data_IF_420179118542
#
_entry.id   IF_420179118542
#
_cell.length_a   1.000
_cell.length_b   1.000
_cell.length_c   1.000
_cell.angle_alpha   90.00
_cell.angle_beta   90.00
_cell.angle_gamma   90.00
#
_symmetry.space_group_name_H-M   'P 1'
#
loop_
_entity.id
_entity.type
_entity.pdbx_description
1 polymer ?
#
# COMPACT_ATOMS: atom_id res chain seq x y z
N UNK A 1 0.41 -8.77 13.22
CA UNK A 1 0.31 -8.05 14.25
C UNK A 1 -1.40 -8.35 14.86
N UNK A 2 -1.52 -7.69 16.20
CA UNK A 2 -2.95 -7.63 16.34
C UNK A 2 -3.71 -6.67 16.03
N UNK A 3 -5.11 -6.94 15.97
CA UNK A 3 -5.94 -6.08 15.27
C UNK A 3 -5.36 -4.80 16.16
N UNK A 4 -5.36 -3.78 15.17
CA UNK A 4 -5.63 -2.10 15.84
C UNK A 4 -7.23 -1.47 15.33
N UNK A 5 -7.70 -0.62 16.45
CA UNK A 5 -9.03 -0.55 16.56
C UNK A 5 -10.44 -1.57 16.11
N UNK A 6 -11.17 -0.78 15.85
CA UNK A 6 -12.21 -1.94 15.16
C UNK A 6 -12.12 -1.57 13.79
N UNK A 7 -12.84 -2.66 13.30
CA UNK A 7 -13.03 -2.72 11.94
C UNK A 7 -14.51 -1.26 11.21
N UNK A 8 -13.65 -0.43 10.53
CA UNK A 8 -14.42 0.64 10.09
C UNK A 8 -16.13 -0.39 9.40
N UNK A 9 -17.48 0.00 9.97
CA UNK A 9 -18.64 -0.06 9.57
C UNK A 9 -18.86 0.80 8.16
N UNK A 10 -18.69 1.28 8.18
CA UNK A 10 -19.07 2.34 7.15
C UNK A 10 -18.34 2.63 5.89
N UNK A 11 -17.56 1.53 5.22
CA UNK A 11 -16.96 1.37 4.00
C UNK A 11 -18.26 1.28 3.18
N UNK A 12 -18.11 2.20 2.10
CA UNK A 12 -19.65 2.55 0.69
C UNK A 12 -19.37 1.32 0.01
N UNK A 13 -20.41 1.07 -0.49
CA UNK A 13 -20.03 -0.15 -1.66
C UNK A 13 -19.29 0.63 -2.64
N UNK A 14 -18.93 -0.49 -3.48
CA UNK A 14 -18.15 0.43 -4.65
C UNK A 14 -18.91 1.46 -6.07
N UNK A 15 -20.55 1.63 -5.99
CA UNK A 15 -21.16 2.09 -6.82
C UNK A 15 -20.99 3.36 -5.82
N UNK A 16 -21.09 3.58 -4.68
CA UNK A 16 -21.29 5.05 -4.09
C UNK A 16 -19.67 5.49 -3.99
N UNK A 17 -18.81 5.04 -3.68
CA UNK A 17 -17.37 5.85 -3.88
C UNK A 17 -17.54 7.20 -4.81
N UNK A 18 -17.08 8.61 -3.43
CA UNK A 18 -16.47 8.96 -3.90
C UNK A 18 -14.80 9.54 -3.44
N UNK A 19 -14.00 9.20 -3.99
CA UNK A 19 -12.37 9.45 -4.21
C UNK A 19 -11.81 10.98 -3.68
N UNK A 20 -11.20 10.67 -2.65
CA UNK A 20 -9.84 11.56 -2.95
C UNK A 20 -8.86 11.14 -3.11
N UNK A 21 -7.55 11.48 -3.57
CA UNK A 21 -6.64 11.10 -4.04
C UNK A 21 -5.64 11.90 -3.34
N UNK A 22 -4.59 11.20 -2.24
CA UNK A 22 -3.58 12.57 -1.75
C UNK A 22 -2.17 11.75 -2.18
N UNK A 23 -1.03 12.90 -2.81
CA UNK A 23 -0.25 12.82 -3.10
C UNK A 23 0.55 13.48 -1.81
N UNK A 24 0.69 12.50 -0.98
CA UNK A 24 1.36 13.48 0.45
C UNK A 24 2.39 14.28 0.75
N UNK A 25 3.27 14.28 -0.36
CA UNK A 25 4.30 15.07 -0.29
C UNK A 25 4.14 16.35 -0.33
N UNK A 26 3.41 16.58 -1.50
CA UNK A 26 3.44 17.80 -2.32
C UNK A 26 1.79 18.58 -1.53
N UNK A 27 0.96 17.91 -0.95
CA UNK A 27 -0.08 17.91 -0.62
C UNK A 27 -0.15 19.10 0.85
N UNK A 28 0.63 19.21 1.93
CA UNK A 28 1.04 19.98 2.56
C UNK A 28 2.40 20.47 3.18
N UNK A 29 2.61 22.05 3.29
CA UNK A 29 4.09 22.44 3.99
C UNK A 29 4.87 21.29 4.71
N UNK A 30 4.09 20.59 5.50
CA UNK A 30 4.99 19.23 5.71
C UNK A 30 5.53 18.26 5.24
N UNK A 31 4.39 18.10 4.11
CA UNK A 31 4.71 17.03 3.19
C UNK A 31 4.49 15.58 3.70
N UNK A 32 3.53 15.44 4.45
CA UNK A 32 3.40 14.21 6.06
C UNK A 32 2.00 13.70 6.09
N UNK A 33 1.81 12.63 6.47
CA UNK A 33 0.13 12.19 7.24
C UNK A 33 -0.26 12.98 8.14
N UNK A 34 0.46 13.87 8.80
CA UNK A 34 0.20 14.86 9.73
C UNK A 34 -0.75 15.84 9.20
N UNK A 35 0.14 16.49 7.89
CA UNK A 35 -0.45 17.31 7.21
C UNK A 35 -1.58 17.14 6.66
N UNK A 36 -2.15 15.96 6.06
CA UNK A 36 -3.50 15.03 5.68
C UNK A 36 -4.29 14.74 6.82
N UNK A 37 -4.14 14.63 7.91
CA UNK A 37 -5.11 14.41 8.94
C UNK A 37 -5.51 16.16 9.33
N UNK A 38 -4.99 16.41 9.16
CA UNK A 38 -5.22 18.45 9.36
C UNK A 38 -6.03 18.89 8.46
N UNK A 39 -6.73 18.08 7.56
CA UNK A 39 -7.18 18.78 6.67
C UNK A 39 -8.30 17.34 5.93
N UNK A 40 -8.35 16.71 6.87
CA UNK A 40 -10.00 15.76 7.32
C UNK A 40 -11.18 16.27 7.30
N UNK A 41 -11.44 17.17 7.86
CA UNK A 41 -12.83 18.11 7.37
C UNK A 41 -12.85 19.03 6.35
N UNK A 42 -11.47 19.47 5.13
CA UNK A 42 -11.76 19.86 4.62
C UNK A 42 -12.20 18.83 3.22
N UNK A 43 -11.50 18.02 3.50
CA UNK A 43 -11.91 16.25 2.44
C UNK A 43 -13.25 16.11 2.54
N UNK A 44 -13.69 15.94 3.57
CA UNK A 44 -15.25 15.29 3.77
C UNK A 44 -16.35 16.61 3.27
N UNK A 45 -16.21 17.46 3.51
CA UNK A 45 -16.51 18.66 2.75
C UNK A 45 -16.99 19.17 1.29
N UNK A 46 -16.01 17.87 1.02
CA UNK A 46 -15.95 17.43 -0.78
C UNK A 46 -16.67 16.50 -1.02
N UNK A 47 -17.57 15.76 0.14
CA UNK A 47 -18.68 14.84 0.12
C UNK A 47 -17.71 13.32 -0.29
N UNK A 48 -16.88 13.78 0.35
CA UNK A 48 -15.48 12.15 -0.21
C UNK A 48 -15.97 11.52 1.38
N UNK A 49 -15.84 10.16 0.36
CA UNK A 49 -16.26 9.20 1.47
C UNK A 49 -15.01 7.71 1.22
N UNK A 50 -14.29 7.95 0.23
CA UNK A 50 -12.90 7.29 0.56
C UNK A 50 -11.55 8.10 0.04
N UNK A 51 -10.72 7.77 0.75
CA UNK A 51 -9.82 8.91 1.23
C UNK A 51 -8.36 7.57 0.44
N UNK A 52 -7.74 7.70 -0.65
CA UNK A 52 -6.49 7.16 -1.37
C UNK A 52 -5.49 7.79 -1.18
N UNK A 53 -4.54 7.29 -0.46
CA UNK A 53 -3.30 7.63 -0.25
C UNK A 53 -2.32 7.33 -0.97
N UNK A 54 -1.72 7.99 -1.85
CA UNK A 54 0.02 7.31 -2.49
C UNK A 54 0.51 6.66 -1.37
N UNK A 55 1.26 5.78 -1.80
CA UNK A 55 2.25 4.95 -1.37
C UNK A 55 2.80 5.90 -0.20
N UNK A 56 2.47 5.46 0.93
CA UNK A 56 3.63 5.77 2.40
C UNK A 56 4.79 4.73 2.56
N UNK A 57 5.00 4.23 2.10
CA UNK A 57 6.37 2.99 2.13
C UNK A 57 7.52 3.90 2.10
N UNK A 58 8.70 3.46 2.62
CA UNK A 58 10.09 3.98 2.55
C UNK A 58 10.71 3.84 0.58
N UNK A 59 10.93 4.69 0.38
CA UNK A 59 11.33 4.44 -0.96
C UNK A 59 12.95 3.58 -1.26
N UNK A 60 13.18 3.38 -2.35
CA UNK A 60 14.92 2.96 -2.91
C UNK A 60 15.81 3.74 -2.06
N UNK A 61 16.84 3.93 -1.84
CA UNK A 61 18.16 4.64 -1.77
C UNK A 61 19.58 3.99 -2.00
N UNK A 62 19.54 3.07 -2.85
CA UNK A 62 20.62 2.74 -3.42
C UNK A 62 20.88 3.24 -5.02
N UNK A 63 21.89 3.22 -6.12
CA UNK A 63 22.40 3.45 -6.59
C UNK A 63 21.46 3.55 -7.92
N UNK A 64 20.71 2.33 -7.56
CA UNK A 64 19.88 1.78 -8.96
C UNK A 64 18.57 2.02 -8.61
N UNK A 65 17.87 2.66 -7.39
CA UNK A 65 16.71 3.09 -6.75
C UNK A 65 16.05 4.49 -7.22
N UNK A 66 15.37 4.61 -7.32
CA UNK A 66 14.92 6.31 -7.28
C UNK A 66 14.18 6.74 -6.01
N UNK A 67 13.96 7.89 -5.73
CA UNK A 67 12.91 8.68 -4.68
C UNK A 67 11.45 8.18 -5.25
N UNK A 68 10.96 7.57 -6.46
CA UNK A 68 9.47 7.49 -6.38
C UNK A 68 8.80 6.75 -5.49
N UNK A 69 7.49 7.62 -4.99
CA UNK A 69 7.13 6.47 -4.18
C UNK A 69 6.64 4.76 -4.22
N UNK A 70 6.79 4.85 -5.31
CA UNK A 70 6.27 3.45 -5.99
C UNK A 70 7.68 2.29 -6.01
N UNK A 71 9.26 3.02 -5.92
CA UNK A 71 10.10 1.97 -5.33
C UNK A 71 10.10 1.88 -3.98
N UNK A 72 9.58 0.97 -3.96
CA UNK A 72 9.05 0.32 -2.47
C UNK A 72 10.64 -0.11 -1.53
N UNK A 73 11.22 -0.27 -0.66
CA UNK A 73 12.23 -0.73 0.21
C UNK A 73 11.32 -1.52 1.28
N UNK A 74 10.47 -1.22 1.85
CA UNK A 74 9.64 -2.18 3.00
C UNK A 74 8.19 -1.96 2.88
N UNK A 75 7.55 -2.98 2.19
CA UNK A 75 6.38 -2.98 2.25
C UNK A 75 5.67 -2.96 3.47
N UNK A 76 6.01 -3.31 4.87
CA UNK A 76 5.78 -3.29 6.46
C UNK A 76 6.34 -2.47 7.07
N UNK A 77 6.57 -1.27 6.51
CA UNK A 77 7.20 0.28 7.33
C UNK A 77 6.48 1.48 6.56
N UNK A 78 6.44 2.54 7.34
CA UNK A 78 5.75 3.78 6.93
C UNK A 78 7.33 4.42 6.71
N UNK A 79 7.39 5.63 5.47
CA UNK A 79 8.48 6.01 5.17
C UNK A 79 8.88 7.27 6.18
N UNK A 80 9.93 7.24 6.52
CA UNK A 80 9.88 8.59 7.74
C UNK A 80 9.64 10.05 7.23
N UNK A 81 9.83 9.96 5.83
CA UNK A 81 9.29 11.08 5.47
C UNK A 81 7.71 11.60 5.69
N UNK A 82 7.29 10.25 5.56
CA UNK A 82 5.90 10.83 5.51
C UNK A 82 5.03 10.44 7.45
N UNK A 83 6.16 10.12 7.86
CA UNK A 83 5.72 10.23 9.73
C UNK A 83 5.86 8.60 10.03
N UNK A 84 5.09 7.85 10.89
CA UNK A 84 5.30 6.68 11.42
C UNK A 84 3.65 5.90 11.43
N UNK A 85 3.89 4.91 12.14
CA UNK A 85 2.72 4.14 11.91
C UNK A 85 1.71 4.50 12.83
N UNK A 86 2.26 5.48 13.68
CA UNK A 86 1.29 5.94 14.79
C UNK A 86 0.61 7.15 13.84
N UNK A 87 1.24 7.77 12.96
CA UNK A 87 0.42 8.78 12.16
C UNK A 87 -0.25 8.67 11.28
N UNK A 88 -0.24 7.00 10.63
CA UNK A 88 -1.21 6.72 9.99
C UNK A 88 -2.36 6.28 10.61
N UNK A 89 -1.99 5.77 11.89
CA UNK A 89 -3.47 5.37 12.61
C UNK A 89 -4.44 6.57 13.16
N UNK A 90 -3.61 7.78 13.58
CA UNK A 90 -4.05 9.02 13.73
C UNK A 90 -5.12 9.67 12.80
N UNK A 91 -4.66 9.19 11.11
CA UNK A 91 -5.18 9.67 10.02
C UNK A 91 -6.13 9.02 9.87
N UNK A 92 -6.10 7.54 9.97
CA UNK A 92 -7.03 6.18 9.65
C UNK A 92 -8.40 6.46 10.70
N UNK A 93 -7.95 6.93 11.86
CA UNK A 93 -9.08 6.68 12.97
C UNK A 93 -9.68 8.24 12.91
N UNK A 94 -9.25 9.40 12.23
CA UNK A 94 -9.65 11.00 11.76
C UNK A 94 -10.55 10.35 10.81
N UNK A 95 -10.23 9.47 9.44
CA UNK A 95 -11.28 9.98 8.23
C UNK A 95 -12.33 8.86 8.93
N UNK A 96 -11.94 7.45 9.72
CA UNK A 96 -13.40 6.74 10.11
C UNK A 96 -14.24 7.59 10.70
N UNK A 97 -13.58 8.15 12.12
CA UNK A 97 -14.41 9.08 12.99
C UNK A 97 -15.49 9.99 11.60
N UNK A 98 -14.66 10.48 10.81
CA UNK A 98 -15.85 11.13 9.71
C UNK A 98 -16.72 10.43 8.54
N UNK A 99 -16.53 9.01 8.68
CA UNK A 99 -17.44 8.16 7.61
C UNK A 99 -16.68 7.92 6.16
N UNK A 100 -15.25 8.39 6.53
CA UNK A 100 -14.46 8.10 5.41
C UNK A 100 -13.39 7.05 5.46
N UNK A 101 -13.57 5.72 4.56
CA UNK A 101 -12.69 5.04 4.70
C UNK A 101 -11.19 5.44 4.25
N UNK A 102 -10.31 4.56 4.22
CA UNK A 102 -8.93 4.86 4.12
C UNK A 102 -8.31 3.54 2.95
N UNK A 103 -7.61 3.77 1.84
CA UNK A 103 -7.32 2.82 1.09
C UNK A 103 -6.03 3.01 0.75
N UNK A 104 -4.78 2.12 0.81
CA UNK A 104 -3.56 2.46 0.28
C UNK A 104 -3.09 2.07 -0.63
N UNK A 105 -1.75 2.90 -1.71
CA UNK A 105 -1.65 2.67 -2.94
C UNK A 105 -0.43 1.70 -2.66
N UNK A 106 -0.26 0.57 -3.44
CA UNK A 106 0.81 -0.42 -3.23
C UNK A 106 0.96 -1.24 -4.91
N UNK A 107 2.31 -0.83 -5.23
CA UNK A 107 3.20 -1.48 -6.41
C UNK A 107 3.74 -2.71 -6.06
N UNK A 108 2.69 -3.85 -6.17
CA UNK A 108 3.51 -5.52 -6.04
C UNK A 108 4.06 -6.11 -6.69
N UNK A 109 4.36 -5.42 -7.99
CA UNK A 109 5.04 -5.89 -8.83
C UNK A 109 6.73 -5.71 -8.67
N UNK A 110 7.56 -5.44 -8.13
CA UNK A 110 8.49 -5.00 -7.42
C UNK A 110 8.64 -4.03 -7.03
N UNK A 111 10.29 -3.80 -6.21
CA UNK A 111 10.69 -3.81 -5.26
C UNK A 111 11.66 -2.99 -5.91
N UNK A 112 12.19 -1.71 -4.66
CA UNK A 112 13.64 -1.28 -4.95
C UNK A 112 14.98 -2.27 -4.79
N UNK A 113 16.06 -1.95 -5.73
CA UNK A 113 16.97 -2.80 -5.36
C UNK A 113 17.38 -3.05 -4.11
N UNK A 114 17.52 -1.80 -3.47
CA UNK A 114 18.17 -2.19 -1.65
C UNK A 114 16.56 -2.62 -0.83
N UNK A 115 15.85 -3.39 -1.39
CA UNK A 115 15.17 -4.09 -0.37
C UNK A 115 15.85 -5.07 0.15
N UNK A 116 15.40 -5.56 1.02
CA UNK A 116 15.97 -6.56 1.88
C UNK A 116 15.54 -7.91 1.16
N UNK A 117 14.80 -8.29 0.67
CA UNK A 117 14.12 -9.24 0.12
C UNK A 117 15.06 -9.50 -0.83
N UNK A 118 16.00 -8.56 -1.63
CA UNK A 118 16.85 -9.15 -2.87
C UNK A 118 18.38 -9.62 -2.64
N UNK A 119 18.38 -9.95 -1.29
CA UNK A 119 19.50 -10.45 -0.49
C UNK A 119 18.90 -11.84 0.47
N UNK A 120 17.82 -11.58 1.35
CA UNK A 120 17.08 -12.70 2.20
C UNK A 120 16.93 -13.76 0.92
N UNK A 121 15.54 -13.21 0.08
CA UNK A 121 15.20 -13.96 -0.59
C UNK A 121 15.31 -13.87 -1.97
N UNK A 122 16.30 -14.31 -2.61
CA UNK A 122 16.38 -13.52 -4.25
C UNK A 122 15.31 -14.57 -5.09
N UNK A 123 14.98 -15.45 -4.54
CA UNK A 123 14.00 -16.51 -5.12
C UNK A 123 12.76 -15.90 -5.12
N UNK A 124 12.32 -14.95 -4.74
CA UNK A 124 11.18 -14.21 -4.76
C UNK A 124 11.03 -13.33 -5.81
N UNK A 125 12.09 -12.91 -7.20
CA UNK A 125 12.14 -12.15 -7.86
C UNK A 125 12.50 -12.78 -9.18
N UNK A 126 12.36 -12.40 -10.33
CA UNK A 126 12.66 -12.61 -11.76
C UNK A 126 14.02 -12.17 -11.27
N UNK A 127 14.34 -13.26 -12.48
CA UNK A 127 16.00 -13.85 -12.62
C UNK A 127 16.20 -14.86 -13.72
N UNK A 128 17.65 -14.24 -14.39
CA UNK A 128 18.08 -14.82 -15.17
C UNK A 128 20.05 -15.27 -14.46
N UNK A 129 19.58 -16.90 -14.34
CA UNK A 129 20.93 -17.51 -13.97
C UNK A 129 20.09 -17.07 -12.14
N UNK A 130 20.97 -16.42 -12.12
CA UNK A 130 21.68 -16.08 -10.26
C UNK A 130 20.67 -14.60 -10.17
N UNK A 131 21.11 -13.72 -11.73
CA UNK A 131 21.00 -12.09 -11.54
C UNK A 131 19.12 -11.96 -11.97
N UNK A 132 19.05 -11.29 -10.67
CA UNK A 132 17.88 -10.23 -10.39
C UNK A 132 17.17 -9.47 -11.57
N UNK A 133 16.40 -9.74 -12.28
CA UNK A 133 15.89 -8.92 -13.61
C UNK A 133 15.10 -7.25 -13.41
N UNK A 134 15.00 -6.34 -13.57
CA UNK A 134 14.54 -5.25 -13.54
C UNK A 134 12.75 -5.50 -13.98
N UNK A 135 12.08 -4.80 -13.64
CA UNK A 135 10.39 -4.79 -13.88
C UNK A 135 10.27 -3.87 -15.46
N UNK A 136 10.30 -4.64 -16.58
CA UNK A 136 9.92 -4.14 -17.90
C UNK A 136 11.05 -2.73 -18.05
N UNK A 137 10.11 -1.61 -18.46
CA UNK A 137 11.34 -0.64 -18.59
C UNK A 137 11.38 0.09 -17.54
N UNK A 138 11.15 -0.23 -16.11
CA UNK A 138 11.63 0.42 -15.24
C UNK A 138 12.87 0.08 -14.70
N UNK A 139 13.97 0.88 -14.48
CA UNK A 139 15.27 0.43 -14.32
C UNK A 139 15.39 0.43 -13.29
N UNK A 140 14.34 0.93 -12.20
CA UNK A 140 14.97 1.70 -10.81
C UNK A 140 14.30 0.62 -9.83
N UNK A 141 13.59 -0.67 -10.82
CA UNK A 141 12.82 -1.48 -9.79
C UNK A 141 12.88 -3.00 -10.54
N UNK A 142 13.26 -3.70 -9.22
CA UNK A 142 13.70 -5.63 -9.37
C UNK A 142 12.19 -5.97 -9.41
N UNK A 143 12.30 -6.32 -10.52
CA UNK A 143 10.76 -7.23 -11.03
C UNK A 143 10.39 -8.94 -9.83
N UNK A 144 9.39 -8.86 -8.84
CA UNK A 144 9.19 -9.57 -8.03
C UNK A 144 8.47 -10.79 -9.40
N UNK A 145 8.76 -12.28 -9.08
CA UNK A 145 7.65 -13.32 -9.69
C UNK A 145 6.84 -13.93 -9.08
N UNK A 146 5.60 -13.27 -9.63
CA UNK A 146 4.20 -13.05 -9.46
C UNK A 146 3.43 -14.97 -9.38
N UNK A 147 4.45 -15.13 -10.17
CA UNK A 147 3.84 -16.93 -10.10
C UNK A 147 4.60 -17.89 -9.07
N UNK A 148 5.50 -17.16 -8.47
CA UNK A 148 6.07 -17.75 -7.60
C UNK A 148 5.03 -17.70 -6.16
N UNK A 149 4.68 -19.08 -5.30
CA UNK A 149 3.98 -19.07 -4.36
C UNK A 149 4.41 -18.61 -3.23
N UNK A 150 5.74 -18.60 -3.05
CA UNK A 150 6.53 -17.84 -1.63
C UNK A 150 6.52 -16.27 -2.06
N UNK A 151 6.40 -16.02 -2.87
CA UNK A 151 6.34 -14.18 -3.36
C UNK A 151 4.70 -13.38 -3.28
N UNK A 152 4.02 -15.15 -3.33
CA UNK A 152 2.51 -14.32 -3.43
C UNK A 152 2.02 -13.97 -1.78
N UNK A 153 3.00 -15.52 -1.12
CA UNK A 153 2.10 -15.42 0.20
C UNK A 153 2.88 -14.06 1.33
N UNK A 154 4.20 -13.83 0.61
CA UNK A 154 5.18 -12.38 1.13
C UNK A 154 3.59 -11.07 1.03
N UNK A 155 3.65 -11.49 -0.42
CA UNK A 155 2.66 -10.02 -1.07
C UNK A 155 1.08 -10.02 0.12
N UNK A 156 0.80 -11.11 0.42
CA UNK A 156 -0.41 -11.07 1.15
C UNK A 156 -0.23 -11.02 2.38
N UNK A 157 0.95 -11.49 3.37
CA UNK A 157 0.96 -10.98 4.30
C UNK A 157 1.64 -9.48 4.43
N UNK A 158 2.23 -8.95 3.73
CA UNK A 158 2.53 -7.36 3.42
C UNK A 158 1.11 -6.84 3.77
N UNK A 159 0.23 -7.01 2.69
CA UNK A 159 -1.24 -6.65 2.71
C UNK A 159 -2.39 -6.41 3.55
N UNK A 160 -2.29 -8.30 4.02
CA UNK A 160 -2.74 -8.14 5.41
C UNK A 160 -1.80 -7.29 6.78
N UNK A 161 -1.08 -6.98 7.05
CA UNK A 161 -0.44 -6.31 7.88
C UNK A 161 -0.93 -4.96 8.15
N UNK A 162 -1.10 -3.90 7.03
CA UNK A 162 -1.48 -3.03 7.23
C UNK A 162 -3.29 -3.12 7.71
N UNK A 163 -4.01 -3.94 7.45
CA UNK A 163 -5.38 -4.14 7.55
C UNK A 163 -5.30 -4.18 8.88
N UNK A 164 -4.47 -4.95 9.77
CA UNK A 164 -4.60 -5.10 11.02
C UNK A 164 -3.76 -4.48 12.20
N UNK A 165 -2.41 -3.46 11.33
CA UNK A 165 -1.84 -2.91 11.37
C UNK A 165 -2.42 -1.59 12.33
N UNK A 166 -3.14 -0.88 11.28
CA UNK A 166 -3.81 0.36 11.02
C UNK A 166 -4.93 0.65 10.54
N UNK A 167 -5.47 -0.47 10.75
CA UNK A 167 -7.45 -0.46 10.47
C UNK A 167 -7.52 0.05 9.01
N UNK A 168 -6.42 0.12 7.80
CA UNK A 168 -7.00 0.39 6.28
C UNK A 168 -8.19 -0.14 6.17
N UNK A 169 -8.78 0.42 5.13
CA UNK A 169 -9.87 -0.28 4.54
C UNK A 169 -9.62 -1.08 3.59
N UNK A 170 -8.47 -1.23 2.83
CA UNK A 170 -8.35 -1.88 1.14
C UNK A 170 -7.33 -0.95 0.76
N UNK A 171 -7.39 -1.07 -1.02
CA UNK A 171 -6.30 -0.64 -1.38
C UNK A 171 -6.56 -0.54 -3.10
N UNK A 172 -6.03 0.37 -3.16
CA UNK A 172 -5.48 0.48 -4.66
C UNK A 172 -4.08 -0.07 -5.43
N UNK A 173 -4.22 -1.12 -6.33
CA UNK A 173 -3.06 -1.26 -6.84
C UNK A 173 -2.77 -1.21 -7.86
N UNK A 174 -1.17 -0.69 -8.06
CA UNK A 174 -0.82 0.35 -9.04
C UNK A 174 -0.14 -1.07 -9.92
N UNK A 175 -0.11 -0.90 -11.21
CA UNK A 175 0.37 -2.01 -12.68
C UNK A 175 -0.44 -2.61 -12.29
N UNK A 176 -1.59 -3.21 -12.25
CA UNK A 176 -2.52 -4.08 -11.98
C UNK A 176 -3.16 -4.95 -13.15
N UNK A 177 -2.34 -4.29 -14.24
CA UNK A 177 -2.84 -5.17 -15.70
C UNK A 177 -1.17 -6.67 -15.82
N UNK A 178 -0.09 -5.79 -15.00
CA UNK A 178 1.00 -6.72 -15.05
C UNK A 178 0.96 -8.62 -14.59
N UNK A 179 0.23 -8.53 -13.27
CA UNK A 179 0.17 -9.72 -12.53
C UNK A 179 -1.54 -10.24 -13.31
N UNK A 180 -0.80 -11.86 -13.08
CA UNK A 180 -2.38 -12.57 -13.98
C UNK A 180 -3.69 -12.65 -13.21
N UNK A 181 -4.69 -13.03 -13.87
CA UNK A 181 -5.85 -12.95 -13.44
C UNK A 181 -6.23 -13.65 -11.65
N UNK A 182 -5.05 -14.98 -12.45
CA UNK A 182 -5.64 -16.13 -10.79
C UNK A 182 -4.78 -15.32 -9.64
N UNK A 183 -3.55 -14.66 -9.89
CA UNK A 183 -2.87 -14.27 -9.02
C UNK A 183 -3.78 -12.91 -8.09
N UNK A 184 -4.84 -12.27 -8.78
CA UNK A 184 -5.60 -11.09 -8.36
C UNK A 184 -6.52 -11.93 -7.70
N UNK A 185 -7.27 -12.76 -8.06
CA UNK A 185 -8.01 -14.03 -7.60
C UNK A 185 -8.01 -14.43 -6.13
N UNK A 186 -6.48 -15.19 -6.33
CA UNK A 186 -6.23 -15.31 -4.90
C UNK A 186 -5.54 -14.24 -4.03
N UNK A 187 -5.35 -13.28 -4.15
CA UNK A 187 -4.97 -12.18 -3.58
C UNK A 187 -6.26 -11.32 -2.92
N UNK A 188 -7.53 -11.11 -3.56
CA UNK A 188 -8.94 -11.03 -3.55
C UNK A 188 -9.51 -11.79 -2.55
N UNK A 189 -9.48 -13.31 -2.77
CA UNK A 189 -9.71 -14.13 -1.89
C UNK A 189 -9.38 -14.26 -0.10
N UNK A 190 -7.59 -14.62 -0.13
CA UNK A 190 -7.20 -14.24 0.77
C UNK A 190 -7.67 -12.90 1.79
N UNK A 191 -7.70 -11.77 1.42
CA UNK A 191 -7.98 -10.49 2.15
C UNK A 191 -9.34 -10.52 2.71
N UNK A 192 -10.66 -10.91 1.54
CA UNK A 192 -11.83 -10.97 2.08
C UNK A 192 -12.50 -12.13 2.77
N UNK A 193 -11.41 -12.93 3.00
CA UNK A 193 -11.24 -14.26 4.07
C UNK A 193 -10.98 -13.45 5.45
N UNK A 194 -10.65 -12.47 5.73
CA UNK A 194 -10.53 -11.91 6.69
C UNK A 194 -12.12 -11.04 7.08
N UNK A 195 -13.11 -11.77 8.01
CA UNK A 195 -14.25 -11.88 7.94
C UNK A 195 -14.61 -10.49 8.96
N UNK A 196 -14.01 -10.00 9.47
CA UNK A 196 -13.89 -8.78 10.27
C UNK A 196 -13.96 -7.40 9.48
N UNK A 197 -13.73 -7.35 8.05
CA UNK A 197 -13.69 -5.96 7.38
C UNK A 197 -14.30 -6.58 6.45
N UNK A 198 -14.72 -5.29 5.91
CA UNK A 198 -15.16 -4.77 4.94
C UNK A 198 -14.16 -4.00 3.62
N UNK A 199 -13.78 -4.82 2.80
CA UNK A 199 -12.49 -4.76 1.97
C UNK A 199 -12.81 -3.65 0.83
N UNK A 200 -11.89 -2.51 0.24
CA UNK A 200 -12.25 -2.14 -1.64
C UNK A 200 -10.69 -2.55 -1.92
N UNK A 201 -11.14 -3.03 -2.82
CA UNK A 201 -9.73 -3.72 -4.04
C UNK A 201 -10.03 -2.84 -5.37
#
# INVERSE_FOLDING_TARGET
PPQYGTPFAGVPDTRDINMYQVHIRPFSANGNLAGVTARLDNIKALGTNVIYLMPIFPHGTDSRSSASPYCIKDFKAVGSEYGSLADLRTLVDGAHSRGMAVILDIAINGTSWDHGWTVSHPEYYKRSGTTIQQLGNFSDIAALDLNNSATRNAIKDAMRYWIFAANIDGYRCDYANNPTLDFWSEINSNLRGITSHKLLM
#
